data_IF_560948313355
#
_entry.id   IF_560948313355
#
_cell.length_a   1.000
_cell.length_b   1.000
_cell.length_c   1.000
_cell.angle_alpha   90.00
_cell.angle_beta   90.00
_cell.angle_gamma   90.00
#
_symmetry.space_group_name_H-M   'P 1'
#
loop_
_entity.id
_entity.type
_entity.pdbx_description
1 polymer ?
#
# COMPACT_ATOMS: atom_id res chain seq x y z
N UNK A 1 -92.94 -38.74 13.16
CA UNK A 1 -91.67 -39.02 13.03
C UNK A 1 -90.84 -38.60 13.18
N UNK A 2 -89.73 -38.30 13.85
CA UNK A 2 -88.25 -37.40 14.08
C UNK A 2 -87.68 -38.13 13.50
N UNK A 3 -87.01 -37.48 12.38
CA UNK A 3 -85.83 -38.75 11.78
C UNK A 3 -84.29 -37.79 12.41
N UNK A 4 -83.75 -38.45 12.88
CA UNK A 4 -82.93 -38.14 13.73
C UNK A 4 -81.44 -37.56 11.96
N UNK A 5 -81.41 -36.17 11.97
CA UNK A 5 -80.38 -36.12 11.00
C UNK A 5 -78.82 -36.13 11.69
N UNK A 6 -78.08 -37.48 11.03
CA UNK A 6 -76.97 -37.40 11.34
C UNK A 6 -75.91 -36.08 10.84
N UNK A 7 -75.26 -35.87 12.09
CA UNK A 7 -74.50 -34.40 11.83
C UNK A 7 -73.46 -34.91 10.64
N UNK A 8 -72.86 -36.08 10.71
CA UNK A 8 -71.53 -36.95 10.59
C UNK A 8 -72.14 -36.87 8.42
N UNK A 9 -73.37 -36.96 7.93
CA UNK A 9 -73.97 -37.62 6.31
C UNK A 9 -73.87 -36.28 5.91
N UNK A 10 -74.08 -34.97 6.44
CA UNK A 10 -74.19 -33.46 5.49
C UNK A 10 -73.23 -33.05 4.64
N UNK A 11 -73.61 -32.93 3.18
CA UNK A 11 -72.67 -32.52 2.26
C UNK A 11 -71.81 -31.44 2.89
N UNK A 12 -71.85 -30.58 3.72
CA UNK A 12 -70.89 -29.67 4.54
C UNK A 12 -70.00 -30.32 5.97
N UNK A 13 -70.07 -31.83 5.72
CA UNK A 13 -69.17 -32.09 6.58
C UNK A 13 -67.81 -32.25 6.75
N UNK A 14 -66.76 -32.37 6.78
CA UNK A 14 -65.32 -32.67 6.35
C UNK A 14 -65.17 -34.17 6.23
N UNK A 15 -64.55 -34.36 4.97
CA UNK A 15 -64.67 -35.38 4.83
C UNK A 15 -63.62 -36.11 5.98
N UNK A 16 -64.01 -37.57 6.39
CA UNK A 16 -63.20 -38.25 7.09
C UNK A 16 -62.44 -38.99 6.51
N UNK A 17 -61.10 -39.07 7.21
CA UNK A 17 -59.94 -39.86 6.82
C UNK A 17 -60.12 -41.22 6.75
N UNK A 18 -60.31 -41.82 6.18
CA UNK A 18 -60.12 -43.31 6.39
C UNK A 18 -59.41 -43.59 7.12
N UNK A 19 -59.00 -45.06 7.75
CA UNK A 19 -58.32 -46.11 8.67
C UNK A 19 -56.65 -46.38 7.30
N UNK A 20 -56.62 -46.59 6.44
CA UNK A 20 -55.98 -46.61 5.69
C UNK A 20 -55.49 -45.18 5.21
N UNK A 21 -56.03 -44.00 4.57
CA UNK A 21 -55.78 -42.43 4.51
C UNK A 21 -55.01 -42.21 5.84
N UNK A 22 -55.25 -42.66 7.03
CA UNK A 22 -54.34 -42.08 7.87
C UNK A 22 -53.02 -42.64 8.38
N UNK A 23 -52.98 -44.43 8.02
CA UNK A 23 -51.94 -45.33 8.06
C UNK A 23 -50.96 -44.53 7.04
N UNK A 24 -51.17 -44.59 5.70
CA UNK A 24 -50.53 -43.62 4.63
C UNK A 24 -50.11 -42.21 4.83
N UNK A 25 -50.46 -41.66 5.53
CA UNK A 25 -50.47 -40.45 6.34
C UNK A 25 -48.99 -40.83 7.39
N UNK A 26 -48.99 -41.33 8.45
CA UNK A 26 -48.29 -41.64 9.24
C UNK A 26 -46.97 -42.51 8.52
N UNK A 27 -47.17 -43.20 7.55
CA UNK A 27 -45.79 -43.31 6.87
C UNK A 27 -45.29 -42.44 5.98
N UNK A 28 -45.74 -41.67 5.03
CA UNK A 28 -45.24 -40.02 4.52
C UNK A 28 -44.56 -39.37 5.46
N UNK A 29 -45.16 -39.10 6.98
CA UNK A 29 -44.47 -38.26 7.49
C UNK A 29 -43.23 -39.39 8.05
N UNK A 30 -43.48 -40.46 8.34
CA UNK A 30 -42.21 -41.12 9.52
C UNK A 30 -41.05 -40.89 8.28
N UNK A 31 -41.33 -41.12 6.74
CA UNK A 31 -40.46 -41.03 5.91
C UNK A 31 -39.71 -39.34 5.32
N UNK A 32 -40.81 -38.58 5.81
CA UNK A 32 -40.28 -37.28 5.64
C UNK A 32 -39.18 -36.81 6.71
N UNK A 33 -39.22 -37.74 7.82
CA UNK A 33 -38.50 -37.12 9.14
C UNK A 33 -37.43 -37.94 9.12
N UNK A 34 -37.74 -39.25 7.98
CA UNK A 34 -35.85 -39.36 8.40
C UNK A 34 -35.45 -38.99 6.90
N UNK A 35 -35.71 -38.46 5.62
CA UNK A 35 -35.21 -37.40 5.04
C UNK A 35 -34.75 -36.05 5.22
N UNK A 36 -35.42 -35.72 6.05
CA UNK A 36 -34.86 -34.44 6.95
C UNK A 36 -33.93 -34.88 8.02
N UNK A 37 -33.59 -35.82 8.63
CA UNK A 37 -32.27 -36.13 9.23
C UNK A 37 -31.29 -36.54 8.28
N UNK A 38 -31.65 -37.34 7.29
CA UNK A 38 -30.60 -37.20 6.41
C UNK A 38 -29.34 -35.85 5.66
N UNK A 39 -30.87 -34.82 4.90
CA UNK A 39 -30.40 -33.71 5.08
C UNK A 39 -29.49 -32.93 6.12
N UNK A 40 -29.93 -32.77 7.16
CA UNK A 40 -29.24 -32.35 8.45
C UNK A 40 -28.11 -32.75 8.38
N UNK A 41 -27.60 -34.31 8.26
CA UNK A 41 -26.51 -34.99 8.21
C UNK A 41 -25.32 -34.29 6.97
N UNK A 42 -26.07 -34.32 5.98
CA UNK A 42 -24.97 -33.83 4.43
C UNK A 42 -24.91 -32.62 5.21
N UNK A 43 -25.60 -32.02 5.44
CA UNK A 43 -25.74 -30.04 5.41
C UNK A 43 -24.70 -29.98 6.38
N UNK A 44 -24.45 -30.99 7.54
CA UNK A 44 -23.20 -30.78 8.68
C UNK A 44 -22.78 -31.75 9.32
N UNK A 45 -21.69 -31.48 7.86
CA UNK A 45 -20.78 -33.24 8.40
C UNK A 45 -19.87 -32.88 9.76
N UNK A 46 -20.34 -31.49 9.74
CA UNK A 46 -19.26 -31.48 11.39
C UNK A 46 -20.06 -32.04 12.71
N UNK A 47 -21.37 -32.31 12.52
CA UNK A 47 -22.30 -32.67 14.14
C UNK A 47 -22.29 -34.05 14.16
N UNK A 48 -21.94 -34.70 15.35
CA UNK A 48 -22.00 -36.00 15.92
C UNK A 48 -22.70 -36.74 15.26
N UNK A 49 -22.64 -38.11 14.42
CA UNK A 49 -23.94 -38.87 14.63
C UNK A 49 -24.39 -39.76 15.80
N UNK A 50 -25.34 -39.06 16.01
CA UNK A 50 -26.18 -39.72 17.32
C UNK A 50 -26.90 -41.13 17.20
N UNK A 51 -26.57 -42.26 17.37
CA UNK A 51 -27.24 -43.58 16.93
C UNK A 51 -27.73 -43.95 18.52
N UNK A 52 -28.70 -44.38 18.58
CA UNK A 52 -29.34 -45.75 19.51
C UNK A 52 -28.46 -46.89 19.62
N UNK A 53 -28.12 -47.40 18.29
CA UNK A 53 -27.52 -48.94 18.74
C UNK A 53 -25.86 -48.56 19.36
N UNK A 54 -25.70 -49.27 20.19
CA UNK A 54 -24.48 -49.10 21.65
C UNK A 54 -23.34 -50.03 20.08
N UNK A 55 -23.10 -50.19 19.61
CA UNK A 55 -22.35 -51.07 17.98
C UNK A 55 -22.54 -49.93 16.96
N UNK A 56 -22.83 -48.72 16.74
CA UNK A 56 -22.34 -47.83 16.10
C UNK A 56 -21.26 -47.12 16.27
N UNK A 57 -20.04 -47.73 15.42
CA UNK A 57 -18.63 -46.94 15.65
C UNK A 57 -18.80 -46.07 14.33
N UNK A 58 -18.43 -45.38 14.69
CA UNK A 58 -18.21 -43.86 13.36
C UNK A 58 -16.84 -43.33 14.01
N UNK A 59 -16.05 -42.86 12.92
CA UNK A 59 -15.04 -42.05 13.23
C UNK A 59 -16.08 -40.36 12.47
N UNK A 60 -15.76 -39.72 13.59
CA UNK A 60 -16.00 -38.20 12.64
C UNK A 60 -14.46 -37.51 12.08
N UNK A 61 -14.37 -37.03 10.65
CA UNK A 61 -13.28 -36.36 10.27
C UNK A 61 -12.95 -35.38 10.52
N UNK A 62 -14.11 -34.29 11.34
CA UNK A 62 -14.14 -32.67 11.65
C UNK A 62 -13.31 -32.75 13.23
N UNK A 63 -13.17 -33.69 14.37
CA UNK A 63 -13.49 -33.73 15.91
C UNK A 63 -12.06 -34.65 15.76
N UNK A 64 -11.23 -34.99 14.92
CA UNK A 64 -9.87 -35.80 14.95
C UNK A 64 -8.55 -34.48 15.56
N UNK A 65 -8.24 -34.63 16.31
CA UNK A 65 -6.16 -33.61 16.74
C UNK A 65 -5.97 -33.65 15.71
N UNK A 66 -5.74 -34.22 14.71
CA UNK A 66 -5.47 -33.84 13.29
C UNK A 66 -6.27 -33.13 12.35
N UNK A 67 -7.47 -32.35 12.65
CA UNK A 67 -8.22 -31.46 11.65
C UNK A 67 -7.76 -30.15 11.79
N UNK A 68 -7.66 -29.84 10.37
CA UNK A 68 -7.94 -28.02 10.36
C UNK A 68 -8.27 -27.38 11.59
N UNK A 69 -8.57 -26.17 12.23
CA UNK A 69 -9.16 -25.32 13.13
C UNK A 69 -10.05 -24.80 11.93
N UNK A 70 -11.92 -25.26 12.25
CA UNK A 70 -12.73 -24.69 11.51
C UNK A 70 -12.81 -23.36 12.21
N UNK A 71 -12.72 -22.53 10.83
CA UNK A 71 -13.09 -20.90 11.38
C UNK A 71 -14.46 -20.77 11.45
N UNK A 72 -14.35 -20.34 12.60
CA UNK A 72 -16.12 -20.12 13.54
C UNK A 72 -16.90 -19.13 12.39
N UNK A 73 -17.32 -18.95 13.28
CA UNK A 73 -18.56 -17.38 12.55
C UNK A 73 -18.08 -16.39 12.92
N UNK A 74 -17.51 -16.26 13.96
CA UNK A 74 -16.31 -15.28 14.69
C UNK A 74 -15.21 -15.08 13.67
N UNK A 75 -14.94 -15.62 13.60
CA UNK A 75 -13.52 -15.79 11.98
C UNK A 75 -13.93 -14.98 10.84
N UNK A 76 -15.22 -15.16 10.58
CA UNK A 76 -15.76 -14.84 9.27
C UNK A 76 -16.26 -13.42 9.63
N UNK A 77 -16.66 -13.04 10.44
CA UNK A 77 -16.79 -11.51 10.94
C UNK A 77 -15.45 -10.66 10.76
N UNK A 78 -14.24 -11.41 11.60
CA UNK A 78 -12.60 -10.79 11.56
C UNK A 78 -12.52 -10.53 10.62
N UNK A 79 -12.27 -11.52 9.41
CA UNK A 79 -11.84 -11.41 8.42
C UNK A 79 -12.38 -10.54 7.22
N UNK A 80 -14.07 -9.90 7.65
CA UNK A 80 -14.50 -8.79 6.90
C UNK A 80 -14.07 -7.74 7.34
N UNK A 81 -13.63 -7.48 8.74
CA UNK A 81 -13.41 -6.25 9.13
C UNK A 81 -12.03 -5.86 8.89
N UNK A 82 -10.92 -7.44 8.81
CA UNK A 82 -9.73 -6.92 8.54
C UNK A 82 -9.65 -6.57 6.76
N UNK A 83 -10.19 -7.48 5.94
CA UNK A 83 -11.18 -6.55 4.66
C UNK A 83 -11.24 -5.19 4.12
N UNK A 84 -12.32 -4.68 5.31
CA UNK A 84 -12.48 -3.43 4.88
C UNK A 84 -11.50 -2.42 5.82
N UNK A 85 -10.52 -2.80 6.40
CA UNK A 85 -9.45 -1.69 7.28
C UNK A 85 -8.41 -1.92 6.15
N UNK A 86 -8.00 -3.26 5.65
CA UNK A 86 -6.94 -3.22 4.41
C UNK A 86 -7.14 -2.27 3.65
N UNK A 87 -8.69 -2.55 2.94
CA UNK A 87 -9.21 -1.31 1.58
C UNK A 87 -9.30 0.04 1.94
N UNK A 88 -9.29 0.57 3.49
CA UNK A 88 -9.20 2.16 3.82
C UNK A 88 -7.92 2.15 3.63
N UNK A 89 -6.46 1.45 4.58
CA UNK A 89 -4.93 1.46 4.06
C UNK A 89 -4.77 1.97 2.84
N UNK A 90 -5.09 0.92 1.96
CA UNK A 90 -4.73 1.24 0.40
C UNK A 90 -5.24 2.21 -0.55
N UNK A 91 -6.75 2.99 0.58
CA UNK A 91 -7.06 4.31 0.03
C UNK A 91 -6.16 5.07 0.49
N UNK A 92 -5.55 5.50 1.44
CA UNK A 92 -4.75 6.30 2.36
C UNK A 92 -3.29 6.14 1.69
N UNK A 93 -2.30 5.02 1.69
CA UNK A 93 -1.62 4.70 0.44
C UNK A 93 -1.64 5.35 -0.91
N UNK A 94 -2.59 5.48 -1.24
CA UNK A 94 -2.52 5.87 -2.78
C UNK A 94 -2.49 8.12 -2.75
N UNK A 95 -3.87 7.72 -1.37
CA UNK A 95 -3.42 9.67 -0.78
C UNK A 95 -1.70 10.05 -0.31
N UNK A 96 -0.83 9.16 -0.17
CA UNK A 96 0.18 9.51 0.70
C UNK A 96 1.32 9.08 -0.42
N UNK A 97 1.08 7.97 -1.61
CA UNK A 97 1.95 8.38 -2.76
C UNK A 97 1.44 9.37 -4.03
N UNK A 98 0.77 9.56 -4.01
CA UNK A 98 -0.09 11.11 -4.89
C UNK A 98 -0.72 12.10 -4.39
N UNK A 99 -0.19 12.86 -3.71
CA UNK A 99 -0.79 14.01 -2.81
C UNK A 99 -1.28 14.90 -3.72
N UNK A 100 -1.02 15.37 -5.13
CA UNK A 100 -1.14 15.76 -6.61
C UNK A 100 -2.55 15.60 -6.51
N UNK A 101 -3.36 14.01 -6.42
CA UNK A 101 -4.52 13.76 -6.46
C UNK A 101 -5.83 14.45 -6.16
N UNK A 102 -6.74 14.67 -5.97
CA UNK A 102 -7.98 15.40 -5.14
C UNK A 102 -8.43 14.14 -4.24
N UNK A 103 -8.58 14.12 -3.05
CA UNK A 103 -8.81 13.15 -2.71
C UNK A 103 -10.85 13.18 -2.93
N UNK A 104 -11.11 12.11 -2.95
CA UNK A 104 -12.46 11.97 -3.51
C UNK A 104 -13.09 11.28 -1.72
N UNK A 105 -14.35 12.20 -1.31
CA UNK A 105 -14.92 12.13 -0.51
C UNK A 105 -16.89 11.90 -0.64
N UNK A 106 -17.25 10.89 -0.09
CA UNK A 106 -18.75 10.90 -0.52
C UNK A 106 -19.27 11.60 0.66
N UNK A 107 -19.11 12.57 1.62
CA UNK A 107 -19.35 14.12 2.22
C UNK A 107 -19.01 15.04 1.72
N UNK A 108 -19.83 15.32 1.43
CA UNK A 108 -20.55 16.81 0.37
C UNK A 108 -19.86 18.14 1.41
N UNK A 109 -20.46 18.07 2.91
CA UNK A 109 -19.43 18.54 4.46
C UNK A 109 -18.06 18.94 3.77
N UNK A 110 -17.19 18.06 3.47
CA UNK A 110 -16.02 17.47 3.75
C UNK A 110 -15.49 18.37 2.23
N UNK A 111 -15.17 19.74 3.02
CA UNK A 111 -14.31 20.46 2.30
C UNK A 111 -12.58 20.12 2.26
N UNK A 112 -11.95 19.59 1.65
CA UNK A 112 -10.36 19.59 1.44
C UNK A 112 -9.79 20.01 0.37
N UNK A 113 -9.47 21.02 0.99
CA UNK A 113 -8.02 22.02 0.15
C UNK A 113 -7.34 21.26 -0.66
N UNK A 114 -7.24 21.07 -2.20
CA UNK A 114 -6.05 20.47 -2.54
C UNK A 114 -4.69 21.72 -2.57
N UNK A 115 -3.97 21.80 -1.92
CA UNK A 115 -2.34 22.31 -1.76
C UNK A 115 -1.52 22.59 -3.29
N UNK A 116 -1.72 21.72 -4.06
CA UNK A 116 -1.30 21.31 -5.19
C UNK A 116 -1.71 22.16 -6.35
N UNK A 117 -3.20 22.34 -6.21
CA UNK A 117 -4.05 22.75 -7.48
C UNK A 117 -3.99 24.13 -6.81
N UNK A 118 -3.66 24.72 -6.19
CA UNK A 118 -4.33 26.36 -5.80
C UNK A 118 -2.75 27.26 -6.97
N UNK A 119 -3.56 28.38 -6.92
CA UNK A 119 -3.09 29.01 -8.22
C UNK A 119 -1.60 30.16 -7.84
N UNK A 120 -1.18 29.49 -6.52
CA UNK A 120 -0.13 29.74 -5.96
C UNK A 120 0.77 28.84 -5.73
N UNK A 121 0.29 27.37 -5.96
CA UNK A 121 1.44 26.53 -5.74
C UNK A 121 2.56 27.14 -7.20
N UNK A 122 3.73 26.56 -6.47
CA UNK A 122 4.73 26.39 -7.76
C UNK A 122 4.74 25.23 -8.71
N UNK A 123 4.65 25.51 -10.18
CA UNK A 123 4.81 24.60 -11.20
C UNK A 123 5.50 23.79 -11.19
N UNK A 124 4.41 22.52 -10.98
CA UNK A 124 4.53 20.96 -11.05
C UNK A 124 5.38 20.45 -12.25
N UNK A 125 6.26 19.89 -12.71
CA UNK A 125 6.97 19.46 -13.27
C UNK A 125 5.84 18.28 -13.87
N UNK A 126 5.41 18.53 -15.45
CA UNK A 126 5.13 17.07 -15.77
C UNK A 126 6.04 15.77 -16.19
N UNK A 127 5.27 14.51 -15.85
CA UNK A 127 6.46 13.42 -16.20
C UNK A 127 6.93 13.15 -17.65
N UNK A 128 6.78 14.09 -18.45
CA UNK A 128 7.25 14.30 -19.98
C UNK A 128 8.41 15.21 -19.39
N UNK A 129 8.37 16.41 -19.02
CA UNK A 129 9.34 17.30 -18.85
C UNK A 129 10.26 17.04 -17.63
N UNK A 130 10.20 15.95 -16.75
CA UNK A 130 10.78 15.16 -15.26
C UNK A 130 11.92 14.43 -16.95
N UNK A 131 11.25 13.43 -17.78
CA UNK A 131 11.83 12.52 -18.72
C UNK A 131 12.97 13.24 -19.40
N UNK A 132 12.49 14.47 -20.47
CA UNK A 132 12.88 15.31 -20.88
C UNK A 132 14.74 16.03 -20.30
N UNK A 133 14.12 16.18 -19.27
CA UNK A 133 15.03 16.83 -18.28
C UNK A 133 15.93 15.43 -18.06
N UNK A 134 15.78 14.48 -18.20
CA UNK A 134 16.75 13.43 -17.71
C UNK A 134 17.73 13.36 -18.89
N UNK A 135 17.21 13.16 -20.00
CA UNK A 135 17.32 13.03 -21.43
C UNK A 135 18.96 14.21 -21.89
N UNK A 136 18.49 15.25 -21.67
CA UNK A 136 19.00 16.93 -21.35
C UNK A 136 20.62 16.34 -20.59
N UNK A 137 19.95 15.86 -19.44
CA UNK A 137 21.10 15.98 -18.40
C UNK A 137 22.37 14.92 -18.64
N UNK A 138 22.20 13.95 -19.69
CA UNK A 138 22.68 12.64 -19.94
C UNK A 138 23.36 13.61 -20.65
N UNK A 139 22.86 13.68 -22.16
CA UNK A 139 23.52 15.07 -23.23
C UNK A 139 24.41 15.86 -22.77
N UNK A 140 24.29 16.18 -22.05
CA UNK A 140 25.02 17.62 -21.51
C UNK A 140 26.10 16.75 -20.68
N UNK A 141 26.02 16.10 -20.03
CA UNK A 141 27.37 14.98 -19.40
C UNK A 141 28.24 14.25 -20.52
N UNK A 142 27.79 14.12 -21.60
CA UNK A 142 28.42 13.13 -22.39
C UNK A 142 28.98 14.83 -23.48
N UNK A 143 28.09 16.17 -23.44
CA UNK A 143 29.16 16.77 -23.81
C UNK A 143 30.23 17.27 -23.12
N UNK A 144 29.65 17.26 -22.13
CA UNK A 144 31.10 18.24 -20.77
C UNK A 144 32.49 16.79 -21.19
N UNK A 145 32.15 15.25 -21.48
CA UNK A 145 33.16 14.94 -21.65
C UNK A 145 34.19 14.73 -22.93
N UNK A 146 33.21 15.28 -23.67
CA UNK A 146 33.68 15.44 -25.27
C UNK A 146 34.44 16.74 -25.48
N UNK A 147 34.30 17.68 -24.10
CA UNK A 147 34.77 19.09 -24.24
C UNK A 147 36.39 18.87 -23.42
N UNK A 148 36.28 18.10 -22.53
CA UNK A 148 37.05 17.85 -21.97
C UNK A 148 38.47 17.03 -22.30
N UNK A 149 37.75 16.28 -23.22
CA UNK A 149 38.85 15.23 -24.76
C UNK A 149 39.58 16.21 -25.89
N UNK A 150 38.71 17.39 -26.14
CA UNK A 150 39.25 18.54 -26.61
C UNK A 150 40.30 19.47 -26.12
N UNK A 151 39.16 19.75 -25.19
CA UNK A 151 40.75 20.73 -24.06
C UNK A 151 42.05 20.15 -23.68
N UNK A 152 41.98 18.73 -23.23
CA UNK A 152 42.87 18.11 -23.00
C UNK A 152 43.16 16.86 -23.73
N UNK A 153 43.64 17.00 -24.90
CA UNK A 153 44.09 16.09 -25.99
C UNK A 153 45.27 14.69 -25.55
N UNK A 154 46.20 15.59 -24.49
CA UNK A 154 47.25 14.63 -23.97
C UNK A 154 46.63 13.48 -22.67
N UNK A 155 45.39 13.45 -22.11
CA UNK A 155 44.69 12.92 -21.08
C UNK A 155 44.07 11.37 -21.64
N UNK A 156 44.87 10.51 -21.05
CA UNK A 156 44.16 9.08 -21.25
C UNK A 156 42.82 9.30 -21.21
N UNK A 157 42.29 8.28 -22.51
CA UNK A 157 40.82 7.97 -22.66
C UNK A 157 40.44 6.65 -21.84
N UNK A 158 39.49 6.93 -20.23
CA UNK A 158 39.47 5.75 -19.68
C UNK A 158 38.38 5.27 -20.44
N UNK A 159 38.54 4.23 -21.07
CA UNK A 159 37.56 3.49 -21.81
C UNK A 159 36.87 2.02 -20.52
N UNK A 160 36.23 1.65 -20.23
CA UNK A 160 35.96 -0.04 -19.63
C UNK A 160 35.54 -1.06 -20.76
N UNK A 161 35.99 -0.49 -22.00
CA UNK A 161 36.28 -2.18 -22.75
C UNK A 161 37.24 -2.53 -23.04
N UNK A 162 37.78 -3.60 -22.26
CA UNK A 162 39.64 -4.38 -22.61
C UNK A 162 39.60 -4.56 -23.65
N UNK A 163 38.94 -4.52 -24.97
CA UNK A 163 39.25 -4.94 -26.33
C UNK A 163 39.65 -3.04 -26.52
N UNK A 164 39.57 -1.82 -25.98
CA UNK A 164 39.75 -0.80 -26.89
C UNK A 164 41.20 -0.23 -26.69
N UNK A 165 41.74 -0.43 -27.50
CA UNK A 165 43.00 -0.48 -28.38
C UNK A 165 43.03 1.53 -28.70
N UNK A 166 44.21 2.17 -28.25
CA UNK A 166 44.40 3.69 -28.49
C UNK A 166 45.82 4.09 -28.35
N UNK A 167 46.05 4.66 -29.77
CA UNK A 167 47.35 5.33 -29.74
C UNK A 167 47.45 6.79 -29.41
N UNK A 168 47.78 7.09 -27.85
CA UNK A 168 48.14 8.61 -27.89
C UNK A 168 49.10 9.28 -28.89
N UNK A 169 49.27 9.86 -29.44
CA UNK A 169 49.99 10.49 -30.15
C UNK A 169 50.63 11.53 -29.22
N UNK A 170 50.44 11.84 -28.05
CA UNK A 170 51.06 13.02 -27.26
C UNK A 170 52.66 12.10 -26.03
N UNK A 171 51.90 10.98 -26.11
CA UNK A 171 52.77 10.23 -25.13
C UNK A 171 53.98 9.25 -25.99
N UNK A 172 54.16 9.54 -27.82
CA UNK A 172 54.73 8.47 -28.42
C UNK A 172 56.33 9.00 -28.04
N UNK A 173 57.48 8.59 -28.24
CA UNK A 173 58.50 8.16 -27.84
C UNK A 173 59.37 9.81 -28.76
N UNK A 174 58.52 10.20 -29.91
CA UNK A 174 59.02 10.84 -31.26
C UNK A 174 58.03 11.91 -31.37
N UNK A 175 57.17 12.20 -30.24
CA UNK A 175 56.38 13.35 -29.83
C UNK A 175 57.87 14.57 -28.79
N UNK A 176 57.81 15.74 -29.61
CA UNK A 176 58.48 16.68 -29.17
C UNK A 176 58.36 16.56 -27.74
N UNK A 177 59.21 16.56 -26.88
CA UNK A 177 58.34 16.47 -25.53
C UNK A 177 58.50 18.07 -25.17
N UNK A 178 56.96 18.46 -24.58
CA UNK A 178 56.57 19.62 -24.19
C UNK A 178 57.27 19.31 -23.16
N UNK A 179 57.92 20.11 -22.93
CA UNK A 179 58.96 21.00 -21.70
C UNK A 179 57.92 21.48 -20.82
N UNK A 180 57.88 20.78 -20.33
CA UNK A 180 56.65 21.31 -18.57
C UNK A 180 57.08 22.90 -18.56
N UNK A 181 56.21 24.08 -18.52
CA UNK A 181 56.74 25.62 -17.76
C UNK A 181 57.11 24.76 -16.56
N UNK A 182 58.05 25.77 -16.13
CA UNK A 182 58.49 25.40 -14.84
C UNK A 182 57.49 25.77 -13.79
N UNK A 183 57.43 24.68 -13.13
CA UNK A 183 56.43 25.72 -11.66
C UNK A 183 56.96 26.72 -11.26
N UNK A 184 56.83 28.05 -11.57
CA UNK A 184 56.96 28.89 -10.84
C UNK A 184 56.40 28.87 -9.56
N UNK A 185 57.40 28.85 -8.66
CA UNK A 185 57.40 28.85 -7.55
C UNK A 185 56.20 30.23 -6.88
N UNK A 186 55.49 29.54 -6.35
CA UNK A 186 54.20 30.10 -5.56
C UNK A 186 54.17 31.94 -4.88
N UNK A 187 55.71 32.26 -5.05
CA UNK A 187 55.92 33.46 -3.99
C UNK A 187 55.57 34.56 -4.48
N UNK A 188 55.23 35.13 -5.94
CA UNK A 188 54.95 36.19 -5.92
C UNK A 188 53.74 36.48 -7.01
N UNK A 189 52.24 35.95 -6.58
CA UNK A 189 51.30 36.72 -7.01
C UNK A 189 50.62 37.51 -5.56
N UNK A 190 50.72 38.98 -5.99
CA UNK A 190 49.89 39.95 -5.62
C UNK A 190 48.56 39.52 -4.90
N UNK A 191 48.07 39.89 -4.14
CA UNK A 191 46.46 39.88 -3.87
C UNK A 191 45.81 40.67 -4.71
N UNK A 192 45.43 40.30 -6.45
CA UNK A 192 44.12 40.36 -6.79
C UNK A 192 43.38 40.66 -5.79
N UNK A 193 42.66 41.52 -5.31
CA UNK A 193 41.35 41.38 -4.55
C UNK A 193 40.18 40.60 -5.83
N UNK A 194 39.25 39.90 -4.63
CA UNK A 194 37.79 38.98 -5.57
C UNK A 194 37.36 39.79 -6.45
N UNK A 195 36.92 39.91 -7.92
CA UNK A 195 35.80 40.82 -8.09
C UNK A 195 34.60 40.13 -8.09
N UNK A 196 33.93 40.71 -7.54
CA UNK A 196 32.43 40.14 -6.73
C UNK A 196 31.57 40.44 -7.72
N UNK A 197 31.26 39.29 -8.30
CA UNK A 197 30.73 38.82 -9.60
C UNK A 197 29.27 38.59 -8.30
N UNK A 198 28.14 39.65 -8.77
CA UNK A 198 26.83 39.57 -7.87
C UNK A 198 26.17 38.50 -8.96
N UNK A 199 26.22 37.22 -8.23
CA UNK A 199 25.19 36.24 -8.50
C UNK A 199 24.18 36.37 -7.66
N UNK A 200 22.77 37.12 -8.35
CA UNK A 200 21.93 36.64 -8.37
C UNK A 200 20.83 35.40 -9.03
N UNK A 201 21.40 34.48 -8.37
CA UNK A 201 20.51 33.38 -8.92
C UNK A 201 20.46 32.33 -7.40
N UNK A 202 18.92 32.47 -7.06
CA UNK A 202 18.45 31.60 -6.40
C UNK A 202 18.41 30.44 -6.63
N UNK A 203 19.65 29.46 -6.87
CA UNK A 203 19.28 27.72 -6.93
C UNK A 203 18.99 27.37 -5.65
N UNK A 204 18.22 26.58 -5.92
CA UNK A 204 17.47 25.55 -4.87
C UNK A 204 18.03 24.44 -4.55
N UNK A 205 18.39 24.69 -3.43
CA UNK A 205 19.49 23.58 -2.56
C UNK A 205 18.52 21.96 -2.86
N UNK A 206 19.19 20.88 -2.88
CA UNK A 206 18.26 19.88 -3.04
C UNK A 206 18.65 19.53 -1.38
N UNK A 207 17.72 19.04 -0.65
CA UNK A 207 17.43 18.40 0.67
C UNK A 207 18.73 17.56 1.18
N UNK A 208 19.35 17.89 2.13
CA UNK A 208 20.43 16.89 2.64
C UNK A 208 19.68 15.22 3.37
N UNK A 209 20.60 14.63 2.59
CA UNK A 209 20.44 13.05 2.94
C UNK A 209 20.58 13.11 4.48
N UNK A 210 20.07 12.57 5.49
CA UNK A 210 20.04 12.41 6.71
C UNK A 210 20.43 11.24 6.62
N UNK A 211 21.89 11.42 7.50
CA UNK A 211 22.86 10.58 8.19
C UNK A 211 22.50 10.12 9.41
N UNK A 212 22.29 8.90 10.27
CA UNK A 212 21.98 8.29 10.69
C UNK A 212 23.28 8.57 11.60
N UNK A 213 23.75 9.15 12.74
CA UNK A 213 24.49 9.45 14.00
C UNK A 213 23.68 9.22 15.37
N UNK A 214 23.51 8.21 15.90
CA UNK A 214 23.56 7.55 16.98
C UNK A 214 24.77 8.78 17.93
N UNK A 215 24.47 9.03 19.11
CA UNK A 215 25.17 9.14 20.11
C UNK A 215 24.64 10.72 21.30
N UNK A 216 23.81 9.98 22.34
CA UNK A 216 23.95 10.74 23.86
C UNK A 216 23.78 12.29 23.84
N UNK A 217 22.96 12.40 24.79
CA UNK A 217 22.95 13.67 26.25
C UNK A 217 23.70 14.50 26.09
N UNK A 218 23.30 15.76 26.18
CA UNK A 218 23.49 16.96 26.74
C UNK A 218 21.78 18.06 27.19
N UNK A 219 21.92 18.10 28.27
CA UNK A 219 20.65 19.05 28.48
C UNK A 219 21.09 20.28 28.60
N UNK A 220 20.44 21.49 28.33
CA UNK A 220 20.54 22.66 29.11
C UNK A 220 19.38 23.19 28.29
N UNK A 221 19.44 24.37 28.76
CA UNK A 221 17.65 25.28 29.07
C UNK A 221 18.39 26.57 27.67
N UNK A 222 17.12 26.37 26.92
CA UNK A 222 16.27 27.68 26.32
C UNK A 222 16.00 27.68 24.92
N UNK A 223 14.75 27.20 25.17
CA UNK A 223 13.97 27.07 24.19
C UNK A 223 13.15 28.13 23.20
N UNK A 224 14.12 28.42 22.23
CA UNK A 224 13.62 29.66 21.22
C UNK A 224 12.75 28.63 20.62
N UNK A 225 11.19 29.49 20.93
CA UNK A 225 10.26 28.70 20.42
C UNK A 225 10.02 28.99 19.04
N UNK A 226 9.77 28.09 18.12
CA UNK A 226 9.20 28.44 16.51
C UNK A 226 8.08 28.79 16.58
N UNK A 227 8.06 29.33 15.52
CA UNK A 227 6.42 30.23 15.43
C UNK A 227 5.74 28.85 14.88
N UNK A 228 5.87 28.13 15.06
CA UNK A 228 4.48 27.32 14.70
C UNK A 228 3.77 26.10 16.22
N UNK A 229 3.80 27.33 17.34
CA UNK A 229 3.61 26.55 18.42
C UNK A 229 1.61 27.14 18.70
N UNK A 230 1.12 25.83 18.04
CA UNK A 230 -0.07 25.65 18.25
C UNK A 230 -0.52 25.80 19.88
N UNK A 231 -1.12 26.72 20.40
CA UNK A 231 -1.83 26.80 21.52
C UNK A 231 -3.07 26.30 21.50
N UNK A 232 -3.34 25.12 22.46
CA UNK A 232 -4.20 24.80 22.66
C UNK A 232 -5.10 25.31 23.93
N UNK A 233 -5.71 25.88 23.79
CA UNK A 233 -6.98 26.03 24.91
C UNK A 233 -7.93 25.54 24.70
N UNK A 234 -8.42 25.41 26.03
CA UNK A 234 -9.65 25.06 26.61
C UNK A 234 -10.74 23.97 26.13
N UNK A 235 -10.23 22.80 27.20
CA UNK A 235 -11.60 21.70 27.81
C UNK A 235 -12.05 22.67 29.03
N UNK A 236 -13.27 22.94 28.87
CA UNK A 236 -13.72 23.02 30.22
C UNK A 236 -14.77 22.10 30.68
N UNK A 237 -14.33 21.19 31.65
CA UNK A 237 -15.96 20.09 31.76
C UNK A 237 -16.99 20.69 31.82
N UNK A 238 -18.28 21.01 31.57
CA UNK A 238 -19.05 20.83 31.91
C UNK A 238 -20.01 19.90 32.08
N UNK A 239 -20.23 19.48 33.05
CA UNK A 239 -21.44 17.95 33.07
C UNK A 239 -22.62 18.89 33.96
N UNK A 240 -23.74 18.34 33.19
CA UNK A 240 -25.05 18.47 33.51
C UNK A 240 -25.70 17.10 33.08
#
# INVERSE_FOLDING_TARGET
MLSARCYYGRATAPEQETVEEAEERAMILEEASMLKKYAEFHLHPEKPVVTTDVNACGRNYFTRASADEFYGTEDAAEREQILQECAELKKYAGYHLHPEKPVVTEDSMLSARCYYGRATAPEQETVEEAEERAMILEEVFMLKKYAEFYLHPERPVETTDANACGRNYFDRFSAANVVEPEAKSEENREPQEPVKLKSNTKLFQPAAKHASGDDGNKEEEGMTRSPSSIMLYGFEDNEA
#
